data_IF_119081896889
#
_entry.id   IF_119081896889
#
_cell.length_a   1.000
_cell.length_b   1.000
_cell.length_c   1.000
_cell.angle_alpha   90.00
_cell.angle_beta   90.00
_cell.angle_gamma   90.00
#
_symmetry.space_group_name_H-M   'P 1'
#
loop_
_entity.id
_entity.type
_entity.pdbx_description
1 polymer ?
#
# COMPACT_ATOMS: atom_id res chain seq x y z
N UNK A 1 -24.82 -41.09 11.74
CA UNK A 1 -24.48 -40.16 10.97
C UNK A 1 -24.81 -40.73 9.38
N UNK A 2 -25.83 -40.29 8.27
CA UNK A 2 -26.75 -41.04 7.42
C UNK A 2 -26.04 -40.64 6.03
N UNK A 3 -25.60 -41.34 5.39
CA UNK A 3 -25.03 -41.64 4.05
C UNK A 3 -25.66 -40.42 2.96
N UNK A 4 -26.83 -39.86 3.43
CA UNK A 4 -26.65 -38.62 2.82
C UNK A 4 -26.26 -37.13 3.35
N UNK A 5 -26.33 -37.01 4.62
CA UNK A 5 -25.79 -35.80 5.10
C UNK A 5 -24.17 -36.12 4.76
N UNK A 6 -23.43 -36.66 4.88
CA UNK A 6 -21.84 -36.87 4.25
C UNK A 6 -21.95 -36.41 2.81
N UNK A 7 -22.88 -36.99 1.88
CA UNK A 7 -22.89 -36.17 0.50
C UNK A 7 -23.03 -35.02 0.34
N UNK A 8 -23.82 -34.33 1.61
CA UNK A 8 -24.49 -33.07 1.39
C UNK A 8 -23.16 -31.59 1.78
N UNK A 9 -22.41 -32.47 3.07
CA UNK A 9 -21.44 -31.94 3.17
C UNK A 9 -20.48 -32.02 2.68
N UNK A 10 -19.72 -32.94 2.04
CA UNK A 10 -18.64 -32.86 0.77
C UNK A 10 -19.35 -31.91 -0.38
N UNK A 11 -20.46 -31.92 -0.58
CA UNK A 11 -20.73 -31.28 -2.06
C UNK A 11 -20.67 -29.79 -1.41
N UNK A 12 -21.20 -29.32 -0.38
CA UNK A 12 -20.75 -27.62 0.27
C UNK A 12 -19.54 -27.67 0.43
N UNK A 13 -18.84 -28.66 0.76
CA UNK A 13 -17.18 -28.44 1.32
C UNK A 13 -16.45 -27.80 -0.69
N UNK A 14 -16.63 -28.80 -1.78
CA UNK A 14 -16.47 -28.37 -3.06
C UNK A 14 -16.67 -27.37 -3.06
N UNK A 15 -18.01 -26.71 -3.30
CA UNK A 15 -18.70 -25.55 -3.81
C UNK A 15 -18.15 -24.24 -2.72
N UNK A 16 -17.70 -24.36 -1.29
CA UNK A 16 -16.80 -23.63 -0.41
C UNK A 16 -15.50 -23.91 -1.43
N UNK A 17 -14.32 -24.68 -1.48
CA UNK A 17 -13.56 -24.65 -2.43
C UNK A 17 -13.15 -24.16 -3.36
N UNK A 18 -14.42 -24.39 -4.58
CA UNK A 18 -14.43 -23.42 -5.74
C UNK A 18 -14.40 -21.80 -5.51
N UNK A 19 -15.39 -21.59 -4.15
CA UNK A 19 -15.71 -20.23 -4.38
C UNK A 19 -14.12 -19.41 -3.83
N UNK A 20 -13.80 -20.05 -2.55
CA UNK A 20 -12.46 -19.73 -2.14
C UNK A 20 -11.76 -19.45 -3.39
N UNK A 21 -11.16 -20.68 -4.51
CA UNK A 21 -10.13 -20.77 -5.44
C UNK A 21 -10.54 -19.42 -6.67
N UNK A 22 -12.38 -18.99 -6.48
CA UNK A 22 -12.58 -17.94 -7.45
C UNK A 22 -12.00 -16.79 -6.76
N UNK A 23 -12.58 -16.32 -5.37
CA UNK A 23 -12.42 -15.52 -4.54
C UNK A 23 -10.73 -14.80 -4.54
N UNK A 24 -9.75 -15.98 -4.37
CA UNK A 24 -8.27 -15.56 -4.49
C UNK A 24 -7.93 -15.07 -6.09
N UNK A 25 -8.51 -15.79 -7.13
CA UNK A 25 -8.47 -15.44 -8.33
C UNK A 25 -9.08 -13.86 -9.01
N UNK A 26 -10.22 -13.48 -8.56
CA UNK A 26 -10.51 -12.26 -8.06
C UNK A 26 -9.82 -11.17 -7.72
N UNK A 27 -9.26 -11.39 -6.34
CA UNK A 27 -8.67 -10.66 -5.96
C UNK A 27 -6.97 -10.18 -6.38
N UNK A 28 -6.45 -11.26 -7.15
CA UNK A 28 -5.04 -11.60 -7.46
C UNK A 28 -5.29 -11.38 -8.95
N UNK A 29 -6.13 -11.52 -9.75
CA UNK A 29 -6.38 -11.07 -11.31
C UNK A 29 -5.42 -9.48 -11.23
N UNK A 30 -5.91 -8.47 -10.28
CA UNK A 30 -5.68 -7.38 -10.37
C UNK A 30 -4.53 -6.60 -9.76
N UNK A 31 -3.59 -8.08 -8.98
CA UNK A 31 -1.85 -7.98 -9.27
C UNK A 31 -1.50 -7.69 -10.17
N UNK A 32 -0.68 -5.90 -10.12
CA UNK A 32 -0.31 -5.97 -11.80
C UNK A 32 1.48 -7.34 -11.62
N UNK A 33 1.70 -7.47 -12.73
CA UNK A 33 2.70 -8.22 -12.82
C UNK A 33 3.73 -7.44 -12.29
N UNK A 34 4.57 -7.98 -11.61
CA UNK A 34 5.89 -7.38 -10.69
C UNK A 34 6.42 -6.53 -11.94
N UNK A 35 7.04 -5.05 -12.00
CA UNK A 35 7.82 -4.37 -12.69
C UNK A 35 9.46 -4.83 -12.93
N UNK A 36 10.03 -6.27 -11.97
CA UNK A 36 10.93 -7.01 -12.39
C UNK A 36 11.22 -6.86 -13.49
N UNK A 37 10.20 -7.86 -14.78
CA UNK A 37 10.73 -8.34 -15.71
C UNK A 37 10.50 -6.90 -16.78
N UNK A 38 10.21 -5.61 -16.49
CA UNK A 38 10.41 -4.50 -17.39
C UNK A 38 11.53 -3.80 -16.75
N UNK A 39 12.19 -4.17 -15.43
CA UNK A 39 13.24 -3.30 -15.43
C UNK A 39 14.44 -4.30 -15.20
N UNK A 40 14.70 -5.58 -16.01
CA UNK A 40 16.03 -6.77 -16.08
C UNK A 40 17.36 -5.91 -16.61
N UNK A 41 16.98 -4.48 -17.41
CA UNK A 41 17.93 -4.25 -18.26
C UNK A 41 18.59 -3.01 -17.15
N UNK A 42 18.44 -2.39 -16.07
CA UNK A 42 18.82 -1.19 -15.59
C UNK A 42 19.06 -1.27 -14.16
N UNK A 43 18.39 -2.35 -13.43
CA UNK A 43 18.52 -2.26 -11.83
C UNK A 43 19.29 -3.57 -11.43
N UNK A 44 20.58 -3.10 -10.82
CA UNK A 44 21.34 -4.13 -9.93
C UNK A 44 20.09 -4.85 -9.00
N UNK A 45 20.77 -6.26 -8.97
CA UNK A 45 19.72 -7.41 -7.94
C UNK A 45 19.80 -6.27 -6.52
N UNK A 46 20.30 -5.79 -6.13
CA UNK A 46 20.06 -5.22 -4.59
C UNK A 46 18.73 -3.98 -4.44
N UNK A 47 18.32 -3.49 -5.81
CA UNK A 47 16.93 -2.89 -5.52
C UNK A 47 15.42 -3.29 -5.47
N UNK A 48 15.14 -3.60 -4.00
CA UNK A 48 14.15 -3.77 -3.15
C UNK A 48 12.67 -3.58 -4.39
N UNK A 49 11.97 -4.02 -4.19
CA UNK A 49 10.75 -3.58 -5.45
C UNK A 49 9.59 -3.80 -4.64
N UNK A 50 9.04 -2.66 -4.11
CA UNK A 50 7.78 -2.77 -2.89
C UNK A 50 7.01 -3.57 -3.78
N UNK A 51 5.93 -4.37 -2.31
CA UNK A 51 5.40 -5.26 -2.70
C UNK A 51 5.48 -6.82 -3.64
N UNK A 52 7.18 -7.31 -3.54
CA UNK A 52 7.28 -8.21 -4.12
C UNK A 52 7.72 -8.97 -2.75
N UNK A 53 7.79 -8.58 -1.08
CA UNK A 53 8.00 -8.93 -0.46
C UNK A 53 7.47 -8.23 1.15
N UNK A 54 6.72 -8.62 1.86
CA UNK A 54 5.70 -7.74 2.64
C UNK A 54 6.74 -7.29 4.27
N UNK A 55 7.47 -8.40 4.35
CA UNK A 55 8.68 -8.04 5.23
C UNK A 55 9.40 -6.44 4.76
N UNK A 56 10.42 -7.15 3.86
CA UNK A 56 11.25 -6.11 3.32
C UNK A 56 10.09 -4.76 2.86
N UNK A 57 9.23 -4.94 2.64
CA UNK A 57 7.99 -3.55 2.50
C UNK A 57 7.83 -2.80 3.94
N UNK A 58 7.62 -4.00 5.12
CA UNK A 58 7.41 -3.08 6.35
C UNK A 58 8.90 -3.04 6.94
N UNK A 59 9.95 -3.44 6.67
CA UNK A 59 11.24 -3.05 7.08
C UNK A 59 11.24 -1.25 6.36
N UNK A 60 11.05 -1.13 5.54
CA UNK A 60 11.10 -0.06 4.34
C UNK A 60 10.18 1.31 5.54
N UNK A 61 9.06 0.59 5.02
CA UNK A 61 8.28 1.60 5.96
C UNK A 61 8.58 2.29 7.13
N UNK A 62 9.26 1.01 7.99
CA UNK A 62 9.67 1.50 9.61
C UNK A 62 10.76 2.24 8.95
N UNK A 63 11.64 1.80 8.43
CA UNK A 63 13.12 3.52 7.76
C UNK A 63 12.26 4.26 7.61
N UNK A 64 11.26 4.21 6.46
CA UNK A 64 11.07 5.63 6.56
C UNK A 64 10.22 6.69 7.82
N UNK A 65 9.51 6.04 8.34
CA UNK A 65 9.01 6.33 9.58
C UNK A 65 10.05 7.26 10.70
N UNK A 66 11.21 6.30 10.61
CA UNK A 66 12.27 6.84 11.25
C UNK A 66 12.89 7.93 11.16
N UNK A 67 12.90 8.30 9.31
CA UNK A 67 13.94 9.01 9.12
C UNK A 67 12.57 10.54 9.13
N UNK A 68 11.48 10.22 8.82
CA UNK A 68 10.19 11.35 9.25
C UNK A 68 10.24 11.72 10.94
N UNK A 69 10.85 10.76 11.36
CA UNK A 69 10.61 11.42 12.91
C UNK A 69 12.12 12.34 13.45
N UNK A 70 12.95 11.75 12.69
CA UNK A 70 14.33 12.38 12.85
C UNK A 70 14.45 14.04 12.34
N UNK A 71 13.01 14.60 11.31
CA UNK A 71 12.92 15.31 10.74
C UNK A 71 13.30 15.28 9.08
N UNK A 72 13.49 14.50 8.71
CA UNK A 72 13.72 14.80 7.29
C UNK A 72 12.50 15.48 6.15
N UNK A 73 12.60 15.71 5.42
CA UNK A 73 11.31 16.67 4.89
C UNK A 73 11.12 15.75 3.61
N UNK A 74 11.91 15.57 2.69
CA UNK A 74 11.59 13.98 2.33
C UNK A 74 10.86 13.06 2.60
N UNK A 75 11.11 12.27 3.53
CA UNK A 75 10.77 11.48 4.24
C UNK A 75 9.59 11.67 5.28
N UNK A 76 9.07 13.17 5.66
CA UNK A 76 7.69 13.46 6.26
C UNK A 76 6.79 13.46 4.35
N UNK A 77 7.42 14.17 3.74
CA UNK A 77 6.41 14.17 2.62
C UNK A 77 5.82 12.86 2.16
N UNK A 78 7.06 12.12 1.64
CA UNK A 78 6.35 10.01 1.27
C UNK A 78 5.59 9.90 2.73
N UNK A 79 5.21 9.92 3.83
CA UNK A 79 5.20 9.28 4.88
C UNK A 79 3.58 10.06 5.31
N UNK A 80 3.44 11.45 4.40
CA UNK A 80 2.03 11.73 4.37
C UNK A 80 1.32 11.19 3.07
N UNK A 81 2.06 10.88 2.07
CA UNK A 81 1.77 10.31 0.76
C UNK A 81 1.14 9.18 1.02
N UNK A 82 1.87 8.64 2.26
CA UNK A 82 1.14 7.30 2.67
C UNK A 82 0.33 7.02 3.25
N UNK A 83 -0.20 7.96 4.60
CA UNK A 83 -1.40 8.39 5.01
C UNK A 83 -2.24 9.41 4.45
N UNK A 84 -2.20 10.04 3.77
CA UNK A 84 -3.35 10.82 2.81
C UNK A 84 -4.37 9.95 2.30
N UNK A 85 -4.50 9.39 1.72
CA UNK A 85 -5.97 7.63 1.36
C UNK A 85 -6.31 7.24 3.09
N UNK A 86 -5.96 7.19 3.71
CA UNK A 86 -6.33 6.57 5.35
C UNK A 86 -6.81 7.10 6.56
N UNK A 87 -5.37 8.32 6.59
CA UNK A 87 -5.87 9.53 7.76
C UNK A 87 -5.31 10.59 6.88
N UNK A 88 -6.05 11.37 6.55
CA UNK A 88 -5.66 12.60 6.04
C UNK A 88 -5.63 13.74 7.02
N UNK A 89 -5.95 13.62 7.97
CA UNK A 89 -5.42 14.56 9.21
C UNK A 89 -3.78 14.02 9.68
N UNK A 90 -3.52 13.09 9.46
CA UNK A 90 -2.01 12.64 10.04
C UNK A 90 -1.60 13.22 9.02
N UNK A 91 -1.74 12.87 7.38
CA UNK A 91 -1.12 13.16 6.27
C UNK A 91 -0.57 14.86 6.02
N UNK A 92 -1.74 15.76 6.56
CA UNK A 92 -1.63 17.13 6.81
C UNK A 92 -0.88 17.88 7.60
N UNK A 93 -0.49 16.42 8.89
CA UNK A 93 1.05 17.07 9.93
C UNK A 93 2.03 16.73 9.15
N UNK A 94 1.89 15.70 8.59
CA UNK A 94 3.21 15.32 8.14
C UNK A 94 3.85 16.38 6.83
N UNK A 95 3.00 16.20 5.93
CA UNK A 95 2.88 17.62 4.94
C UNK A 95 3.75 19.47 5.52
N UNK A 96 2.92 19.31 6.52
CA UNK A 96 3.12 20.61 7.21
C UNK A 96 4.62 20.68 8.16
N UNK A 97 5.05 19.35 8.53
CA UNK A 97 6.67 19.84 8.82
C UNK A 97 7.56 19.26 7.81
N UNK A 98 7.26 18.85 6.39
CA UNK A 98 7.92 18.98 5.34
C UNK A 98 7.86 20.76 5.08
N UNK A 99 7.05 20.99 4.86
CA UNK A 99 6.57 22.14 3.83
C UNK A 99 7.19 22.86 5.13
N UNK A 100 7.48 23.21 6.66
CA UNK A 100 7.91 24.11 6.76
C UNK A 100 9.21 24.32 7.61
N UNK A 101 9.89 23.08 6.61
CA UNK A 101 11.35 22.93 6.04
C UNK A 101 11.92 23.21 4.56
N UNK A 102 10.76 23.98 4.13
CA UNK A 102 10.87 24.49 2.77
C UNK A 102 10.52 23.24 1.62
N UNK A 103 10.23 22.64 2.32
CA UNK A 103 9.94 21.16 0.97
C UNK A 103 9.29 21.34 0.15
N UNK A 104 9.24 21.47 -1.63
CA UNK A 104 8.54 22.30 -2.79
C UNK A 104 7.52 21.12 -2.83
N UNK A 105 7.53 20.10 -2.98
CA UNK A 105 6.42 19.10 -2.94
C UNK A 105 5.36 18.80 -2.05
N UNK A 106 5.85 19.39 -1.05
CA UNK A 106 4.87 19.33 0.17
C UNK A 106 4.21 20.97 0.54
N UNK A 107 4.74 21.88 0.34
CA UNK A 107 4.04 23.20 -0.12
C UNK A 107 3.16 23.05 -1.07
N UNK A 108 3.67 22.59 -2.50
CA UNK A 108 2.75 22.36 -3.68
C UNK A 108 1.30 21.63 -3.44
N UNK A 109 1.87 20.57 -2.77
CA UNK A 109 0.43 19.60 -2.03
C UNK A 109 -0.61 19.93 -1.02
N UNK A 110 -0.24 20.76 -0.29
CA UNK A 110 -0.97 21.87 0.49
C UNK A 110 -1.67 22.40 0.17
N UNK A 111 -1.23 23.51 -1.09
CA UNK A 111 -1.62 24.00 -1.71
C UNK A 111 -3.01 23.56 -2.36
N UNK A 112 -2.47 22.58 -3.53
CA UNK A 112 -3.77 21.38 -3.80
C UNK A 112 -4.74 21.11 -2.87
N UNK A 113 -4.55 20.44 -1.70
CA UNK A 113 -5.29 20.31 -0.83
C UNK A 113 -6.66 20.96 -0.45
N UNK A 114 -6.03 22.73 -0.42
CA UNK A 114 -6.73 23.98 0.16
C UNK A 114 -7.49 24.55 -1.00
N UNK A 115 -7.16 24.02 -2.40
CA UNK A 115 -7.50 24.55 -3.49
C UNK A 115 -8.80 23.73 -3.84
N UNK A 116 -9.20 22.27 -3.26
CA UNK A 116 -9.66 21.26 -3.33
C UNK A 116 -10.81 21.94 -2.14
N UNK A 117 -11.88 22.28 -1.95
CA UNK A 117 -12.29 22.28 -1.01
C UNK A 117 -13.17 20.60 -0.99
N UNK A 118 -12.80 20.09 0.52
CA UNK A 118 -13.87 18.82 0.66
C UNK A 118 -14.84 18.52 -0.20
N UNK A 119 -15.44 18.02 -1.09
CA UNK A 119 -16.42 17.70 -1.45
C UNK A 119 -16.72 16.15 -0.59
N UNK A 120 -16.60 16.13 0.51
CA UNK A 120 -17.44 15.11 1.44
C UNK A 120 -18.46 15.59 2.00
#
# INVERSE_FOLDING_TARGET
>A
MTRKSLFISIAFLLVALVLTALFWRHQFAHTPPSLRNQIEGELSGDTHIYGESPRQDAMAQRALLADAERGNPGAQFMQAMILEPVDMKAALRWYEAAAAQGYQDAIERLRQLREQPSTQ
#
